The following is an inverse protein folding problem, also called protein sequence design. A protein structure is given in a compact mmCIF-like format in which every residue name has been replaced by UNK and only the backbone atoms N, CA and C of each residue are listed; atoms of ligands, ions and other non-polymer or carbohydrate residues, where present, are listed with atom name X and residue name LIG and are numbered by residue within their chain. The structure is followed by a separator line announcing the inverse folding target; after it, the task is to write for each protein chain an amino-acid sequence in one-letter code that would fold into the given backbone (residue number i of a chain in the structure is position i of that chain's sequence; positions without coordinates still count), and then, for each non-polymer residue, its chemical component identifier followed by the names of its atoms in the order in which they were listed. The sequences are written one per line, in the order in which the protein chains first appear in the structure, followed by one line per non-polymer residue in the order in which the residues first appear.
data_IF_767246344886
#
_entry.id   IF_767246344886
#
_cell.length_a   1.000
_cell.length_b   1.000
_cell.length_c   1.000
_cell.angle_alpha   90.00
_cell.angle_beta   90.00
_cell.angle_gamma   90.00
#
_symmetry.space_group_name_H-M   'P 1'
#
loop_
_entity.id
_entity.type
_entity.pdbx_description
1 polymer ?
#
# COMPACT_ATOMS: atom_id res chain seq x y z
N UNK A 1 -15.96 -49.47 -10.14
CA UNK A 1 -16.84 -47.79 -10.29
C UNK A 1 -15.66 -46.93 -9.86
N UNK A 2 -15.44 -45.81 -10.73
CA UNK A 2 -14.90 -44.54 -10.52
C UNK A 2 -13.85 -44.15 -8.94
N UNK A 3 -12.71 -44.38 -8.78
CA UNK A 3 -12.00 -43.58 -7.67
C UNK A 3 -12.05 -42.06 -8.18
N UNK A 4 -12.73 -41.36 -7.01
CA UNK A 4 -13.04 -40.28 -7.50
C UNK A 4 -11.60 -39.42 -7.19
N UNK A 5 -10.76 -39.12 -8.12
CA UNK A 5 -9.28 -38.55 -7.99
C UNK A 5 -10.07 -37.39 -6.94
N UNK A 6 -9.06 -36.23 -6.07
CA UNK A 6 -9.02 -35.57 -5.90
C UNK A 6 -8.93 -34.27 -6.80
N UNK A 7 -9.38 -33.67 -6.93
CA UNK A 7 -9.10 -32.16 -7.84
C UNK A 7 -8.06 -31.49 -7.08
N UNK A 8 -6.70 -31.29 -7.99
CA UNK A 8 -5.86 -30.60 -7.33
C UNK A 8 -5.99 -29.30 -6.95
N UNK A 9 -6.33 -28.98 -5.46
CA UNK A 9 -7.15 -27.82 -5.18
C UNK A 9 -5.66 -27.25 -4.71
N UNK A 10 -5.77 -25.95 -5.56
CA UNK A 10 -4.48 -25.29 -5.44
C UNK A 10 -4.00 -24.50 -4.43
N UNK A 11 -3.19 -24.83 -3.71
CA UNK A 11 -2.56 -25.17 -2.22
C UNK A 11 -2.64 -23.25 -1.99
N UNK A 12 -2.90 -22.55 -1.60
CA UNK A 12 -3.40 -20.95 -1.61
C UNK A 12 -2.50 -21.09 0.15
N UNK A 13 -0.87 -21.04 -0.36
CA UNK A 13 -0.17 -20.75 1.12
C UNK A 13 -0.32 -19.63 0.97
N UNK A 14 -0.46 -19.44 2.67
CA UNK A 14 -1.33 -17.87 3.27
C UNK A 14 -0.19 -16.88 2.68
N UNK A 15 -0.73 -16.22 1.68
CA UNK A 15 0.38 -14.87 1.27
C UNK A 15 0.55 -14.14 2.89
N UNK A 16 2.26 -13.65 2.96
CA UNK A 16 2.50 -12.87 4.29
C UNK A 16 1.96 -11.31 4.34
N UNK A 17 1.92 -10.93 4.87
CA UNK A 17 1.19 -9.63 5.48
C UNK A 17 2.43 -8.15 4.57
N UNK A 18 3.27 -8.94 4.71
CA UNK A 18 4.27 -7.98 4.44
C UNK A 18 4.65 -7.95 2.62
N UNK A 19 3.92 -9.03 1.91
CA UNK A 19 3.66 -9.04 0.74
C UNK A 19 2.72 -8.53 0.21
N UNK A 20 1.63 -8.44 1.14
CA UNK A 20 0.55 -7.80 0.62
C UNK A 20 0.57 -6.44 0.87
N UNK A 21 0.86 -5.80 1.80
CA UNK A 21 1.68 -4.32 1.83
C UNK A 21 2.19 -3.75 0.87
N UNK A 22 3.41 -4.81 0.61
CA UNK A 22 4.22 -3.91 -0.89
C UNK A 22 3.40 -4.14 -2.03
N UNK A 23 3.21 -5.61 -2.53
CA UNK A 23 1.67 -4.83 -3.79
C UNK A 23 0.84 -3.93 -3.37
N UNK A 24 0.22 -3.55 -2.36
CA UNK A 24 -0.72 -2.52 -2.23
C UNK A 24 0.04 -1.44 -2.83
N UNK A 25 1.11 -0.91 -2.10
CA UNK A 25 1.95 0.18 -1.97
C UNK A 25 2.55 0.04 -4.13
N UNK A 26 2.78 -1.26 -4.20
CA UNK A 26 3.01 -1.15 -5.87
C UNK A 26 2.44 -1.08 -6.66
N UNK A 27 1.06 -0.98 -6.16
CA UNK A 27 -0.39 -0.70 -7.03
C UNK A 27 -0.46 0.34 -7.04
N UNK A 28 -0.31 0.84 -5.36
CA UNK A 28 -1.08 2.45 -5.64
C UNK A 28 0.05 3.49 -6.70
N UNK A 29 1.47 3.04 -6.56
CA UNK A 29 2.32 4.42 -7.11
C UNK A 29 2.09 3.72 -8.65
N UNK A 30 2.10 2.61 -9.58
CA UNK A 30 1.63 2.36 -10.20
C UNK A 30 0.12 3.38 -11.23
N UNK A 31 -0.84 3.30 -10.07
CA UNK A 31 -1.89 3.65 -10.22
C UNK A 31 -1.77 5.28 -10.31
N UNK A 32 -0.81 5.91 -9.22
CA UNK A 32 -0.49 7.74 -9.38
C UNK A 32 0.23 8.00 -10.67
N UNK A 33 1.19 6.53 -11.10
CA UNK A 33 2.20 7.25 -12.73
C UNK A 33 1.22 7.05 -13.11
N UNK A 34 0.08 6.14 -13.81
CA UNK A 34 -0.90 6.55 -14.82
C UNK A 34 -1.71 7.49 -14.49
N UNK A 35 -2.56 8.07 -13.79
CA UNK A 35 -3.19 9.28 -13.48
C UNK A 35 -2.44 10.52 -13.85
N UNK A 36 -0.94 10.54 -13.29
CA UNK A 36 -0.71 11.77 -13.88
C UNK A 36 -0.21 11.88 -15.54
N UNK A 37 0.24 10.36 -16.17
CA UNK A 37 0.61 10.25 -17.68
C UNK A 37 -0.90 10.61 -17.94
N UNK A 38 -1.82 10.20 -18.02
CA UNK A 38 -3.60 10.32 -18.48
C UNK A 38 -3.97 11.23 -18.14
N UNK A 39 -3.38 12.40 -17.37
CA UNK A 39 -3.69 14.00 -17.25
C UNK A 39 -3.21 14.45 -17.97
N UNK A 40 -1.44 14.30 -18.90
CA UNK A 40 -1.61 15.26 -20.07
C UNK A 40 -2.16 15.36 -20.88
N UNK A 41 -3.53 14.21 -21.36
CA UNK A 41 -4.15 14.12 -22.35
C UNK A 41 -5.20 15.34 -21.77
N UNK A 42 -5.14 15.61 -20.86
CA UNK A 42 -6.48 16.97 -20.57
C UNK A 42 -6.20 17.73 -21.14
N UNK A 43 -6.89 18.94 -22.02
CA UNK A 43 -6.47 20.31 -22.83
C UNK A 43 -5.88 21.01 -21.67
N UNK A 44 -5.08 21.77 -22.25
CA UNK A 44 -4.30 22.67 -21.67
C UNK A 44 -3.49 22.47 -20.53
N UNK A 45 -3.33 21.03 -20.23
CA UNK A 45 -2.28 20.74 -18.77
C UNK A 45 -1.04 21.18 -19.54
N UNK A 46 -0.74 20.39 -21.01
CA UNK A 46 0.39 20.29 -21.78
C UNK A 46 0.98 21.50 -22.09
N UNK A 47 0.08 22.57 -22.56
CA UNK A 47 0.41 23.97 -22.73
C UNK A 47 0.47 24.50 -21.58
N UNK A 48 0.30 24.68 -20.81
CA UNK A 48 0.78 24.94 -19.18
C UNK A 48 2.04 24.38 -18.55
N UNK A 49 2.21 23.22 -19.12
CA UNK A 49 3.40 22.93 -18.51
C UNK A 49 4.47 23.25 -19.65
N UNK A 50 4.55 23.64 -21.02
CA UNK A 50 5.38 23.84 -21.68
C UNK A 50 5.72 25.49 -21.56
N UNK A 51 4.91 26.61 -20.77
CA UNK A 51 4.67 27.94 -20.55
C UNK A 51 5.42 27.65 -18.94
N UNK A 52 6.02 26.64 -17.97
CA UNK A 52 6.64 25.85 -16.58
C UNK A 52 5.89 26.15 -15.74
N UNK A 53 4.64 26.08 -16.07
CA UNK A 53 3.14 25.94 -14.98
C UNK A 53 2.81 24.32 -15.00
N UNK A 54 2.38 24.27 -13.71
CA UNK A 54 1.66 22.89 -13.34
C UNK A 54 0.56 23.17 -12.41
N UNK A 55 -0.66 22.48 -13.00
CA UNK A 55 -1.95 23.51 -12.26
C UNK A 55 -2.30 24.62 -11.26
N UNK A 56 -1.50 25.02 -10.53
CA UNK A 56 -1.44 26.70 -10.29
C UNK A 56 -0.08 26.84 -9.65
N UNK A 57 1.35 25.90 -9.92
CA UNK A 57 2.60 26.11 -8.83
C UNK A 57 3.23 26.70 -10.50
N UNK A 58 4.53 27.41 -10.16
CA UNK A 58 5.57 27.43 -10.86
C UNK A 58 6.71 26.39 -11.26
N UNK A 59 6.87 25.42 -12.31
CA UNK A 59 7.48 24.32 -12.42
C UNK A 59 9.23 25.22 -11.71
N UNK A 60 9.57 24.96 -10.80
CA UNK A 60 11.04 25.28 -10.21
C UNK A 60 12.05 24.02 -9.89
N UNK A 61 13.02 24.00 -9.45
CA UNK A 61 13.92 23.18 -8.74
C UNK A 61 13.32 22.60 -7.74
N UNK A 62 12.73 23.66 -6.72
CA UNK A 62 12.07 23.15 -5.58
C UNK A 62 10.96 22.79 -5.83
N UNK A 63 9.79 22.94 -6.47
CA UNK A 63 8.81 22.32 -6.91
C UNK A 63 9.34 20.42 -7.35
N UNK A 64 10.06 20.49 -8.48
CA UNK A 64 10.45 19.28 -8.71
C UNK A 64 10.94 18.19 -7.50
N UNK A 65 12.24 19.03 -6.62
CA UNK A 65 12.38 18.08 -5.02
C UNK A 65 11.12 17.95 -4.70
N UNK A 66 10.81 18.66 -4.39
CA UNK A 66 9.09 18.77 -3.21
C UNK A 66 8.63 17.53 -4.02
N UNK A 67 7.71 17.54 -5.54
CA UNK A 67 7.30 16.57 -6.06
C UNK A 67 7.60 15.17 -5.76
N UNK A 68 9.29 15.21 -6.17
CA UNK A 68 10.04 13.97 -6.16
C UNK A 68 9.89 13.23 -4.49
N UNK A 69 9.99 14.40 -3.47
CA UNK A 69 10.05 13.57 -2.18
C UNK A 69 8.82 13.01 -1.88
N UNK A 70 7.89 13.68 -1.99
CA UNK A 70 6.46 13.17 -1.33
C UNK A 70 6.25 11.92 -2.39
N UNK A 71 6.55 11.76 -3.91
CA UNK A 71 6.51 10.14 -4.51
C UNK A 71 7.16 9.03 -4.05
N UNK A 72 8.64 9.41 -3.54
CA UNK A 72 9.26 8.76 -3.06
C UNK A 72 8.92 8.14 -1.88
N UNK A 73 8.04 8.82 -1.16
CA UNK A 73 7.95 8.10 0.22
C UNK A 73 7.20 6.82 0.23
N UNK A 74 5.67 6.77 -0.75
CA UNK A 74 5.12 5.27 -1.13
C UNK A 74 5.63 3.96 -2.22
N UNK A 75 7.02 4.93 -3.06
CA UNK A 75 7.98 4.11 -3.57
C UNK A 75 8.66 2.99 -2.10
N UNK A 76 9.26 3.88 -1.60
CA UNK A 76 10.36 3.60 -0.28
C UNK A 76 9.34 2.39 0.37
N UNK A 77 8.00 2.67 0.90
CA UNK A 77 7.46 2.36 1.49
C UNK A 77 7.00 0.36 0.91
N UNK A 78 7.12 -0.03 -0.27
CA UNK A 78 7.42 -0.74 -1.08
C UNK A 78 8.38 -2.14 -0.41
N UNK A 79 9.70 -1.13 -0.51
CA UNK A 79 10.85 -1.78 -0.19
C UNK A 79 10.89 -1.65 1.56
N UNK A 80 10.61 -1.20 2.74
CA UNK A 80 10.06 -0.83 3.82
C UNK A 80 9.32 -2.21 4.28
N UNK A 81 8.10 -2.33 3.73
CA UNK A 81 7.20 -3.22 3.79
C UNK A 81 7.61 -4.82 4.02
N UNK A 82 8.60 -4.85 3.17
CA UNK A 82 9.00 -6.42 3.27
C UNK A 82 10.74 -6.36 3.56
N UNK A 83 11.32 -5.56 4.13
CA UNK A 83 12.33 -5.44 5.18
C UNK A 83 12.38 -5.48 6.61
N UNK A 84 11.59 -4.24 7.12
CA UNK A 84 11.57 -3.68 8.49
C UNK A 84 10.63 -4.78 9.31
N UNK A 85 10.95 -5.29 10.78
CA UNK A 85 10.57 -5.75 12.00
C UNK A 85 9.06 -5.44 11.80
N UNK A 86 8.43 -6.46 12.05
CA UNK A 86 6.99 -6.40 11.96
C UNK A 86 6.30 -5.85 12.87
N UNK A 87 6.66 -5.16 14.20
CA UNK A 87 6.31 -4.06 15.04
C UNK A 87 6.36 -2.54 13.91
N UNK A 88 7.79 -2.22 13.69
CA UNK A 88 8.40 -1.30 13.02
C UNK A 88 7.19 -0.99 11.90
N UNK A 89 7.34 -1.94 10.59
CA UNK A 89 6.50 -1.95 9.68
C UNK A 89 5.29 -1.75 9.76
N UNK A 90 4.73 -2.21 10.95
CA UNK A 90 3.07 -1.75 10.90
C UNK A 90 2.79 -0.56 11.17
N UNK A 91 3.68 -0.57 12.26
CA UNK A 91 3.68 1.44 12.51
C UNK A 91 3.79 2.12 11.27
N UNK A 92 4.69 2.13 10.46
CA UNK A 92 5.21 2.98 9.59
C UNK A 92 4.60 2.64 8.77
N UNK A 93 3.53 1.95 8.24
CA UNK A 93 2.50 1.42 7.49
C UNK A 93 0.92 2.57 7.25
N UNK A 94 0.68 2.24 8.90
CA UNK A 94 -0.23 2.80 9.36
C UNK A 94 -0.33 4.43 9.19
N UNK A 95 1.15 5.06 9.99
CA UNK A 95 1.47 6.61 9.30
C UNK A 95 1.10 6.86 7.79
N UNK A 96 2.02 6.51 7.51
CA UNK A 96 2.27 6.59 6.26
C UNK A 96 0.99 6.79 5.27
N UNK A 97 -0.12 5.71 5.52
CA UNK A 97 -0.82 5.73 4.99
C UNK A 97 -1.79 6.90 4.70
N UNK A 98 -2.06 6.93 6.13
CA UNK A 98 -2.78 8.21 7.04
C UNK A 98 -2.25 8.99 6.19
N UNK A 99 -1.10 9.79 6.36
CA UNK A 99 -0.52 11.00 5.82
C UNK A 99 -1.08 10.69 3.80
N UNK A 100 -0.81 9.82 3.35
CA UNK A 100 -0.99 9.88 2.17
C UNK A 100 -2.43 9.88 1.73
N UNK A 101 -3.93 9.90 2.39
CA UNK A 101 -5.42 9.79 2.11
C UNK A 101 -5.30 11.19 1.94
N UNK A 102 -4.92 12.49 3.04
CA UNK A 102 -5.05 14.16 2.19
C UNK A 102 -4.59 13.92 1.12
N UNK A 103 -3.45 13.72 1.06
CA UNK A 103 -2.68 13.49 -0.41
C UNK A 103 -3.43 13.27 -1.65
N UNK A 104 -3.84 12.06 -1.91
CA UNK A 104 -4.54 11.38 -2.22
C UNK A 104 -5.26 12.68 -2.95
N UNK A 105 -6.66 12.92 -1.58
CA UNK A 105 -7.75 13.36 -1.94
C UNK A 105 -7.76 14.58 -2.74
N UNK A 106 -6.13 15.51 -2.27
CA UNK A 106 -6.59 16.89 -2.98
C UNK A 106 -6.27 16.58 -4.63
N UNK A 107 -5.96 15.88 -5.25
CA UNK A 107 -6.07 15.50 -6.78
C UNK A 107 -7.40 15.84 -6.94
N UNK A 108 -8.55 15.57 -6.30
CA UNK A 108 -10.15 15.92 -6.75
C UNK A 108 -10.64 17.40 -6.36
N UNK A 109 -9.34 18.10 -5.78
CA UNK A 109 -9.97 19.69 -5.55
C UNK A 109 -9.67 20.46 -6.82
N UNK A 110 -10.93 21.38 -6.99
CA UNK A 110 -11.07 21.79 -7.89
C UNK A 110 -11.98 21.39 -9.44
N UNK A 111 -12.31 20.12 -9.31
CA UNK A 111 -12.94 19.12 -10.15
C UNK A 111 -13.93 18.98 -10.22
N UNK A 112 -14.61 19.81 -9.27
CA UNK A 112 -16.27 19.36 -9.37
C UNK A 112 -16.83 20.51 -10.53
N UNK A 113 -17.73 19.54 -11.36
CA UNK A 113 -18.11 19.90 -12.56
C UNK A 113 -17.39 20.65 -13.70
N UNK A 114 -16.20 20.28 -13.75
CA UNK A 114 -15.15 20.28 -14.88
C UNK A 114 -15.81 19.10 -15.93
N UNK A 115 -15.38 19.67 -16.63
CA UNK A 115 -15.56 18.04 -18.15
C UNK A 115 -14.60 16.91 -17.73
N UNK A 116 -13.31 16.71 -17.24
CA UNK A 116 -12.87 15.67 -16.52
C UNK A 116 -12.88 14.65 -14.87
N UNK A 117 -13.85 15.40 -14.25
CA UNK A 117 -14.55 15.36 -13.27
C UNK A 117 -14.45 13.70 -12.84
N UNK A 118 -15.03 12.89 -13.61
CA UNK A 118 -14.98 11.60 -13.53
C UNK A 118 -13.81 11.04 -13.63
N UNK A 119 -12.66 10.88 -14.19
CA UNK A 119 -11.55 10.93 -14.49
C UNK A 119 -10.97 10.85 -12.99
N UNK A 120 -10.43 12.44 -12.75
CA UNK A 120 -9.87 12.42 -11.39
C UNK A 120 -10.86 11.97 -10.22
N UNK A 121 -12.02 11.64 -9.93
CA UNK A 121 -13.03 11.23 -9.00
C UNK A 121 -12.41 9.73 -9.22
N UNK A 122 -12.84 9.04 -9.79
CA UNK A 122 -11.82 8.00 -10.60
C UNK A 122 -10.72 7.14 -9.72
N UNK A 123 -9.74 7.88 -10.53
CA UNK A 123 -8.46 7.47 -9.76
C UNK A 123 -8.02 8.01 -8.01
N UNK A 124 -8.78 9.26 -7.78
CA UNK A 124 -8.79 9.19 -6.32
C UNK A 124 -9.98 8.17 -5.68
N UNK A 125 -10.80 8.12 -6.13
CA UNK A 125 -11.47 6.79 -5.70
C UNK A 125 -10.63 5.07 -5.21
N UNK A 126 -9.99 4.84 -6.13
CA UNK A 126 -9.14 3.70 -6.57
C UNK A 126 -8.16 3.90 -5.61
N UNK A 127 -7.26 5.28 -5.55
CA UNK A 127 -6.24 5.46 -4.71
C UNK A 127 -6.59 5.04 -3.14
N UNK A 128 -7.52 5.69 -2.72
CA UNK A 128 -8.62 5.53 -1.64
C UNK A 128 -8.70 4.36 -1.24
N UNK A 129 -9.36 3.28 -1.84
CA UNK A 129 -9.26 1.87 -1.34
C UNK A 129 -7.95 1.22 -1.59
N UNK A 130 -7.42 1.79 -2.47
CA UNK A 130 -5.62 0.95 -1.78
C UNK A 130 -5.20 1.45 -0.93
N UNK A 131 -5.20 2.66 -0.28
CA UNK A 131 -5.15 2.96 0.87
C UNK A 131 -5.72 2.51 1.77
N UNK A 132 -6.83 2.38 1.99
CA UNK A 132 -8.42 1.59 2.79
C UNK A 132 -7.46 0.01 2.76
N UNK A 133 -7.03 -0.52 1.97
CA UNK A 133 -6.43 -1.57 2.25
C UNK A 133 -5.37 -1.81 3.02
N UNK A 134 -4.24 -0.78 2.67
CA UNK A 134 -2.62 -1.00 3.75
C UNK A 134 -3.02 -0.93 5.16
N UNK A 135 -3.81 0.33 5.42
CA UNK A 135 -4.73 0.87 6.48
C UNK A 135 -5.26 -0.95 7.09
N UNK A 136 -6.30 -1.54 6.09
CA UNK A 136 -7.07 -2.95 6.83
C UNK A 136 -5.75 -4.07 7.63
N UNK A 137 -4.87 -4.19 6.18
CA UNK A 137 -3.81 -5.00 6.52
C UNK A 137 -2.73 -4.82 7.94
N UNK A 138 -2.19 -3.39 7.61
CA UNK A 138 -1.29 -2.83 9.43
C UNK A 138 -2.22 -3.29 9.96
N UNK A 139 -3.76 -3.36 10.44
CA UNK A 139 -4.22 -2.87 11.46
C UNK A 139 -4.80 -4.39 12.11
N UNK A 140 -5.09 -5.01 11.09
CA UNK A 140 -5.60 -6.63 11.10
C UNK A 140 -4.07 -7.58 11.32
N UNK A 141 -2.81 -7.23 11.31
CA UNK A 141 -1.94 -7.71 11.68
C UNK A 141 -1.90 -8.59 12.87
N UNK A 142 -1.60 -9.99 12.80
CA UNK A 142 -1.74 -10.38 14.32
C UNK A 142 -0.31 -9.42 15.47
N UNK A 143 -0.94 -9.73 16.93
CA UNK A 143 0.29 -8.61 17.58
C UNK A 143 1.03 -9.67 18.49
N UNK A 144 0.63 -11.21 18.16
CA UNK A 144 1.47 -11.99 19.06
C UNK A 144 2.01 -13.26 18.14
N UNK A 145 3.28 -13.21 18.21
CA UNK A 145 3.96 -14.63 17.85
C UNK A 145 3.01 -15.63 18.59
N UNK A 146 2.62 -16.77 17.92
CA UNK A 146 1.58 -17.89 18.30
C UNK A 146 3.08 -18.31 19.39
N UNK A 147 2.49 -18.17 20.84
CA UNK A 147 3.40 -18.92 21.45
C UNK A 147 3.40 -19.91 20.94
N UNK A 148 4.78 -20.84 21.07
CA UNK A 148 4.86 -22.26 21.04
C UNK A 148 4.32 -22.62 22.26
N UNK A 149 3.18 -23.41 22.13
CA UNK A 149 2.93 -24.54 22.52
C UNK A 149 3.78 -25.03 24.00
N UNK A 150 4.54 -24.12 24.99
CA UNK A 150 5.72 -25.46 25.85
C UNK A 150 5.12 -26.46 26.13
N UNK A 151 4.84 -27.13 24.96
CA UNK A 151 4.48 -28.69 25.88
C UNK A 151 5.52 -29.45 26.62
N UNK A 152 5.14 -28.91 28.03
CA UNK A 152 5.99 -29.44 28.60
C UNK A 152 5.70 -31.03 28.78
N UNK A 153 6.42 -31.34 28.51
CA UNK A 153 6.47 -32.90 28.20
C UNK A 153 6.20 -34.00 29.23
N UNK A 154 5.47 -34.67 29.72
CA UNK A 154 5.10 -34.87 30.91
C UNK A 154 6.16 -35.77 31.67
N UNK A 155 7.26 -35.90 30.80
CA UNK A 155 8.75 -36.90 31.33
C UNK A 155 9.29 -36.57 32.23
N UNK A 156 9.10 -35.45 32.51
CA UNK A 156 10.44 -34.77 33.96
C UNK A 156 9.89 -35.11 35.50
N UNK A 157 8.73 -35.43 35.39
CA UNK A 157 8.21 -35.55 36.71
C UNK A 157 8.52 -37.06 37.63
N UNK A 158 8.34 -37.84 36.13
CA UNK A 158 8.86 -39.24 37.01
C UNK A 158 10.30 -39.71 36.76
N UNK A 159 11.04 -38.74 36.90
CA UNK A 159 12.72 -39.09 36.77
C UNK A 159 13.24 -38.58 38.31
N UNK A 160 12.08 -37.86 39.36
CA UNK A 160 12.34 -37.01 40.40
C UNK A 160 11.60 -38.04 41.49
N UNK A 161 10.90 -38.93 41.20
CA UNK A 161 10.39 -39.46 42.28
C UNK A 161 11.22 -41.24 42.38
N UNK A 162 12.28 -40.86 41.99
CA UNK A 162 13.53 -42.68 41.99
C UNK A 162 14.80 -42.05 42.53
N UNK A 163 14.89 -40.96 43.21
CA UNK A 163 16.15 -40.50 43.74
C UNK A 163 16.02 -40.78 45.14
#
# INVERSE_FOLDING_TARGET
MRKRQPTTALLDQGVPVQAKLAAAWTSFVFLYVYVDILAFYKPGVVDDILIGVVWEFDITPTWAITALTLLAIPIFMVVLSMTLPARANRITNLIVASLQVPFAAFNAVGQLGESWMYFYLLGVALELILLALILRYGWTWPRTAPSAIMTTSPDREAARTQQ
#
